data_IF_891239035077
#
_entry.id   IF_891239035077
#
_cell.length_a   1.000
_cell.length_b   1.000
_cell.length_c   1.000
_cell.angle_alpha   90.00
_cell.angle_beta   90.00
_cell.angle_gamma   90.00
#
_symmetry.space_group_name_H-M   'P 1'
#
loop_
_entity.id
_entity.type
_entity.pdbx_description
1 polymer ?
#
# COMPACT_ATOMS: atom_id res chain seq x y z
N UNK A 1 -29.60 -14.04 -2.68
CA UNK A 1 -28.24 -14.42 -3.15
C UNK A 1 -27.92 -12.67 -3.47
N UNK A 2 -28.82 -12.03 -4.07
CA UNK A 2 -27.95 -10.74 -4.38
C UNK A 2 -27.82 -10.28 -2.46
N UNK A 3 -28.83 -10.33 -1.95
CA UNK A 3 -28.11 -9.72 -0.08
C UNK A 3 -27.40 -10.50 0.83
N UNK A 4 -26.64 -11.51 0.39
CA UNK A 4 -25.51 -12.33 0.96
C UNK A 4 -24.33 -11.16 0.02
N UNK A 5 -24.22 -11.26 -1.03
CA UNK A 5 -23.13 -11.00 -1.98
C UNK A 5 -23.09 -9.07 -1.43
N UNK A 6 -24.33 -8.32 -1.21
CA UNK A 6 -23.98 -7.27 -0.60
C UNK A 6 -23.84 -7.10 0.69
N UNK A 7 -24.26 -7.70 1.91
CA UNK A 7 -23.56 -8.31 2.97
C UNK A 7 -22.22 -8.43 3.10
N UNK A 8 -21.56 -9.33 2.46
CA UNK A 8 -20.56 -9.48 2.48
C UNK A 8 -19.27 -8.63 1.93
N UNK A 9 -19.86 -7.72 1.08
CA UNK A 9 -19.31 -6.25 0.65
C UNK A 9 -19.60 -5.33 1.63
N UNK A 10 -20.72 -5.42 1.76
CA UNK A 10 -20.59 -4.80 3.38
C UNK A 10 -19.98 -5.11 4.87
N UNK A 11 -19.15 -6.07 4.58
CA UNK A 11 -18.69 -6.46 5.42
C UNK A 11 -19.21 -7.05 6.67
N UNK A 12 -20.77 -7.07 6.92
CA UNK A 12 -21.45 -7.31 7.85
C UNK A 12 -21.40 -6.51 9.54
N UNK A 13 -20.63 -5.13 8.86
CA UNK A 13 -20.56 -4.19 10.14
C UNK A 13 -21.08 -3.51 10.37
N UNK A 14 -21.45 -3.29 11.79
CA UNK A 14 -22.29 -2.45 12.12
C UNK A 14 -22.35 -1.03 12.08
N UNK A 15 -23.54 -0.31 11.77
CA UNK A 15 -23.06 1.13 10.74
C UNK A 15 -22.77 2.43 11.54
N UNK A 16 -22.32 1.73 12.48
CA UNK A 16 -21.35 2.97 13.66
C UNK A 16 -20.30 2.63 13.06
N UNK A 17 -19.55 1.18 13.00
CA UNK A 17 -18.40 0.71 12.80
C UNK A 17 -18.12 1.15 11.21
N UNK A 18 -18.86 0.87 9.92
CA UNK A 18 -18.87 1.53 8.84
C UNK A 18 -18.54 2.86 8.67
N UNK A 19 -18.99 3.53 9.58
CA UNK A 19 -19.23 5.33 9.00
C UNK A 19 -17.40 5.54 9.94
N UNK A 20 -17.17 4.91 10.99
CA UNK A 20 -16.30 5.03 11.75
C UNK A 20 -14.71 4.64 10.72
N UNK A 21 -14.91 3.36 9.99
CA UNK A 21 -14.10 2.87 9.26
C UNK A 21 -13.46 3.64 7.76
N UNK A 22 -14.81 4.29 7.76
CA UNK A 22 -14.83 5.65 6.36
C UNK A 22 -14.15 6.41 6.98
N UNK A 23 -14.28 7.28 7.97
CA UNK A 23 -13.69 8.15 7.82
C UNK A 23 -12.35 8.42 8.46
N UNK A 24 -11.74 7.46 9.30
CA UNK A 24 -10.46 6.97 9.35
C UNK A 24 -9.81 6.86 7.91
N UNK A 25 -10.60 6.20 7.14
CA UNK A 25 -9.92 5.93 5.57
C UNK A 25 -10.18 7.30 4.85
N UNK A 26 -10.87 8.32 4.83
CA UNK A 26 -10.37 9.66 4.27
C UNK A 26 -9.70 10.27 5.40
N UNK A 27 -9.10 10.17 6.34
CA UNK A 27 -8.10 10.73 7.04
C UNK A 27 -6.73 10.45 6.62
N UNK A 28 -7.06 8.89 6.80
CA UNK A 28 -5.55 8.09 5.78
C UNK A 28 -5.70 8.54 4.26
N UNK A 29 -6.40 8.83 3.85
CA UNK A 29 -6.27 9.25 2.03
C UNK A 29 -5.44 10.84 2.06
N UNK A 30 -6.03 11.70 3.39
CA UNK A 30 -5.79 12.79 3.09
C UNK A 30 -4.05 13.20 3.70
N UNK A 31 -3.72 12.11 4.06
CA UNK A 31 -2.49 12.06 5.42
C UNK A 31 -1.63 11.77 3.59
N UNK A 32 -2.17 10.45 3.09
CA UNK A 32 -1.28 10.68 1.90
C UNK A 32 -1.32 11.61 0.81
N UNK A 33 -2.29 12.13 0.50
CA UNK A 33 -2.53 13.35 -0.39
C UNK A 33 -1.31 14.18 -0.14
N UNK A 34 -1.38 14.86 1.42
CA UNK A 34 -0.46 15.98 1.49
C UNK A 34 1.14 15.18 1.44
N UNK A 35 1.05 14.08 1.90
CA UNK A 35 2.82 13.02 1.34
C UNK A 35 2.97 13.45 0.32
N UNK A 36 2.28 13.05 -0.35
CA UNK A 36 2.69 13.05 -2.25
C UNK A 36 2.45 14.25 -2.73
N UNK A 37 1.83 15.02 -2.11
CA UNK A 37 1.81 16.53 -2.88
C UNK A 37 3.05 17.06 -2.43
N UNK A 38 3.74 17.04 -1.48
CA UNK A 38 5.05 17.48 -0.72
C UNK A 38 6.16 16.67 -1.88
N UNK A 39 5.97 15.60 -1.62
CA UNK A 39 7.17 14.24 -2.27
C UNK A 39 7.24 15.32 -4.06
N UNK A 40 5.82 15.01 -4.83
CA UNK A 40 5.87 15.63 -6.23
C UNK A 40 6.48 17.00 -6.50
N UNK A 41 6.32 17.66 -5.53
CA UNK A 41 6.47 19.26 -5.46
C UNK A 41 8.37 19.35 -5.38
N UNK A 42 8.65 18.68 -4.92
CA UNK A 42 10.30 18.71 -4.67
C UNK A 42 11.09 18.47 -5.96
N UNK A 43 10.69 18.05 -7.38
CA UNK A 43 11.45 17.74 -7.77
C UNK A 43 12.60 17.05 -8.45
N UNK A 44 12.39 16.34 -6.82
CA UNK A 44 13.74 15.38 -7.07
C UNK A 44 13.33 13.67 -7.45
N UNK A 45 12.34 13.54 -7.90
CA UNK A 45 11.63 12.31 -8.10
C UNK A 45 10.57 12.04 -7.02
N UNK A 46 9.77 10.95 -7.00
CA UNK A 46 8.62 10.34 -6.41
C UNK A 46 8.05 8.74 -6.09
N UNK A 47 7.38 8.21 -5.56
CA UNK A 47 6.75 6.69 -5.90
C UNK A 47 6.62 6.63 -6.79
N UNK A 48 6.47 5.76 -7.67
CA UNK A 48 6.16 4.52 -9.09
C UNK A 48 4.71 5.32 -9.60
N UNK A 49 3.44 5.23 -8.21
CA UNK A 49 2.30 6.16 -8.94
C UNK A 49 2.52 7.13 -9.40
N UNK A 50 3.06 7.79 -8.34
CA UNK A 50 3.05 9.52 -8.41
C UNK A 50 3.82 9.78 -9.34
N UNK A 51 4.90 8.85 -9.73
CA UNK A 51 5.86 9.62 -11.11
C UNK A 51 4.87 9.29 -12.21
N UNK A 52 4.11 8.26 -12.49
CA UNK A 52 2.72 8.26 -13.56
C UNK A 52 2.21 9.18 -13.15
N UNK A 53 1.69 9.99 -12.04
CA UNK A 53 0.60 10.47 -12.68
C UNK A 53 1.35 12.15 -12.68
N UNK A 54 2.55 12.43 -12.22
CA UNK A 54 3.66 13.48 -12.97
C UNK A 54 3.87 13.80 -13.95
N UNK A 55 3.74 12.57 -14.97
CA UNK A 55 3.80 12.41 -16.09
C UNK A 55 2.46 12.44 -17.15
N UNK A 56 1.11 11.64 -16.41
CA UNK A 56 0.36 11.99 -16.83
C UNK A 56 0.16 13.73 -17.23
N UNK A 57 0.17 14.13 -15.75
CA UNK A 57 -0.48 15.97 -15.71
C UNK A 57 0.69 16.16 -16.29
N UNK A 58 2.15 16.29 -16.67
CA UNK A 58 2.79 16.64 -17.88
C UNK A 58 2.38 16.59 -19.17
N UNK A 59 2.17 15.33 -19.14
CA UNK A 59 1.33 15.36 -20.44
C UNK A 59 -0.45 16.00 -20.80
N UNK A 60 -1.01 16.06 -19.80
CA UNK A 60 -2.39 16.33 -20.37
C UNK A 60 -2.59 17.79 -20.08
N UNK A 61 -1.97 18.58 -19.47
CA UNK A 61 -1.79 19.21 -18.38
C UNK A 61 -3.28 20.09 -17.61
N UNK A 62 -3.51 18.57 -16.67
CA UNK A 62 -4.69 18.68 -16.12
C UNK A 62 -4.96 18.36 -14.68
N UNK A 63 -3.24 18.52 -14.11
CA UNK A 63 -3.56 18.54 -13.14
C UNK A 63 -2.99 17.59 -11.92
N UNK A 64 -2.41 17.66 -11.57
CA UNK A 64 -2.02 15.87 -10.53
C UNK A 64 -3.29 15.76 -9.97
N UNK A 65 -4.27 16.36 -9.37
CA UNK A 65 -5.79 15.59 -8.67
C UNK A 65 -6.31 14.96 -9.76
N UNK A 66 -6.09 15.88 -11.13
CA UNK A 66 -7.31 15.06 -12.76
C UNK A 66 -6.32 14.01 -12.90
N UNK A 67 -4.85 13.96 -13.20
CA UNK A 67 -4.44 12.87 -13.48
C UNK A 67 -4.58 11.55 -12.84
N UNK A 68 -4.84 11.56 -11.38
CA UNK A 68 -4.81 10.86 -9.95
C UNK A 68 -6.39 10.23 -10.47
N UNK A 69 -7.39 11.27 -10.92
CA UNK A 69 -9.08 11.54 -11.37
C UNK A 69 -9.25 10.21 -12.27
N UNK A 70 -8.58 10.44 -13.53
CA UNK A 70 -8.24 9.18 -15.05
C UNK A 70 -7.71 8.48 -14.33
N UNK A 71 -6.32 8.22 -13.59
CA UNK A 71 -5.96 7.03 -13.01
C UNK A 71 -6.56 5.77 -12.47
N UNK A 72 -7.22 6.44 -11.34
CA UNK A 72 -8.28 6.06 -9.95
C UNK A 72 -9.36 6.03 -11.02
N UNK A 73 -10.26 5.88 -12.03
CA UNK A 73 -11.39 5.64 -13.00
C UNK A 73 -11.05 4.58 -13.77
N UNK A 74 -9.50 4.74 -14.61
CA UNK A 74 -9.20 3.53 -15.26
C UNK A 74 -9.24 2.22 -14.41
N UNK A 75 -8.15 2.13 -13.45
CA UNK A 75 -8.36 1.38 -12.71
C UNK A 75 -9.18 0.75 -11.72
N UNK A 76 -10.15 1.48 -11.31
CA UNK A 76 -11.61 0.85 -11.27
C UNK A 76 -12.35 0.64 -11.80
N UNK A 77 -11.83 0.97 -12.98
CA UNK A 77 -13.17 -0.06 -13.96
C UNK A 77 -12.67 -1.60 -14.55
N UNK A 78 -11.34 -1.29 -14.37
CA UNK A 78 -10.77 -2.54 -15.05
C UNK A 78 -10.96 -3.51 -13.56
N UNK A 79 -10.52 -2.70 -12.67
CA UNK A 79 -11.15 -3.74 -11.12
C UNK A 79 -12.22 -4.61 -10.89
N UNK A 80 -13.32 -3.36 -11.08
CA UNK A 80 -14.99 -4.02 -11.33
C UNK A 80 -15.48 -4.94 -12.86
N UNK A 81 -14.63 -4.92 -13.41
CA UNK A 81 -14.62 -5.83 -15.05
C UNK A 81 -13.83 -7.41 -14.26
N UNK A 82 -12.92 -7.07 -13.96
CA UNK A 82 -11.82 -8.27 -13.72
C UNK A 82 -11.79 -8.91 -12.35
N UNK A 83 -11.88 -7.62 -11.32
CA UNK A 83 -11.84 -8.11 -9.67
C UNK A 83 -12.92 -7.71 -9.08
N UNK A 84 -14.10 -7.69 -9.61
CA UNK A 84 -15.40 -7.63 -8.72
C UNK A 84 -15.34 -7.90 -7.21
N UNK A 85 -14.90 -9.29 -7.34
CA UNK A 85 -15.21 -10.38 -5.88
C UNK A 85 -14.24 -9.48 -4.85
N UNK A 86 -12.90 -8.68 -4.94
CA UNK A 86 -12.17 -7.75 -4.29
C UNK A 86 -12.67 -6.57 -4.13
N UNK A 87 -13.34 -5.91 -4.66
CA UNK A 87 -13.67 -4.49 -4.36
C UNK A 87 -14.58 -4.57 -3.50
N UNK A 88 -14.87 -3.51 -2.16
CA UNK A 88 -15.69 -3.25 -1.57
C UNK A 88 -15.92 -1.48 -1.16
N UNK A 89 -16.83 -1.45 -0.83
CA UNK A 89 -17.34 0.14 -0.21
C UNK A 89 -15.94 0.85 -0.57
N UNK A 90 -14.95 0.24 0.31
CA UNK A 90 -14.00 1.14 1.33
C UNK A 90 -13.04 1.20 0.17
N UNK A 91 -12.77 0.40 -0.89
CA UNK A 91 -12.04 0.54 -2.28
C UNK A 91 -12.44 2.01 -3.22
N UNK A 92 -13.95 2.09 -3.23
CA UNK A 92 -14.27 2.68 -3.95
C UNK A 92 -13.98 4.31 -2.90
N UNK A 93 -14.31 4.45 -1.44
CA UNK A 93 -14.11 5.34 -0.96
C UNK A 93 -12.21 5.43 -0.72
N UNK A 94 -11.49 4.95 -0.90
CA UNK A 94 -10.13 5.42 -0.94
C UNK A 94 -9.82 5.51 -2.64
N UNK A 95 -10.19 4.72 -3.50
CA UNK A 95 -9.39 5.35 -4.74
C UNK A 95 -10.12 6.76 -5.43
N UNK A 96 -11.56 6.87 -4.77
CA UNK A 96 -11.93 8.37 -5.83
C UNK A 96 -11.49 9.46 -4.39
N UNK A 97 -11.74 8.69 -3.51
CA UNK A 97 -11.81 10.19 -2.07
C UNK A 97 -10.22 9.99 -2.17
N UNK A 98 -8.83 9.18 -2.27
CA UNK A 98 -7.69 9.83 -2.84
C UNK A 98 -7.32 11.08 -3.97
N UNK A 99 -8.26 10.91 -4.96
CA UNK A 99 -7.96 11.53 -5.73
C UNK A 99 -8.42 12.92 -5.91
N UNK A 100 -10.22 13.07 -5.26
CA UNK A 100 -10.40 13.92 -4.72
C UNK A 100 -9.51 15.05 -3.87
N UNK A 101 -8.86 14.23 -2.75
CA UNK A 101 -8.22 14.87 -2.29
C UNK A 101 -7.08 16.11 -2.60
N UNK A 102 -6.26 14.79 -3.45
CA UNK A 102 -5.16 15.24 -3.96
C UNK A 102 -5.44 16.17 -4.77
N UNK A 103 -6.55 16.37 -5.53
CA UNK A 103 -6.57 18.22 -6.12
C UNK A 103 -7.32 18.97 -5.85
N UNK A 104 -7.51 18.47 -4.77
CA UNK A 104 -7.58 20.13 -3.24
C UNK A 104 -6.02 20.27 -2.40
N UNK A 105 -5.55 19.26 -2.40
CA UNK A 105 -4.38 19.22 -1.32
C UNK A 105 -2.79 20.05 -2.14
N UNK A 106 -3.03 18.99 -3.33
CA UNK A 106 -1.84 19.87 -4.27
C UNK A 106 -1.74 21.43 -4.39
N UNK A 107 -2.31 21.81 -4.88
CA UNK A 107 -2.70 23.54 -5.43
C UNK A 107 -2.26 24.21 -4.06
N UNK A 108 -2.76 23.64 -2.83
CA UNK A 108 -2.58 24.81 -1.86
C UNK A 108 -0.97 24.45 -0.87
N UNK A 109 -1.04 23.19 -1.48
CA UNK A 109 0.62 22.99 -1.30
C UNK A 109 1.40 23.90 -1.87
N UNK A 110 1.11 23.60 -3.31
CA UNK A 110 2.32 24.41 -4.21
C UNK A 110 2.00 26.03 -4.12
N UNK A 111 0.93 26.35 -3.53
CA UNK A 111 1.04 28.01 -2.77
C UNK A 111 1.56 28.35 -1.54
N UNK A 112 1.66 27.26 -0.96
CA UNK A 112 2.95 27.65 0.73
C UNK A 112 4.20 27.25 -0.26
N UNK A 113 4.78 26.42 -0.98
CA UNK A 113 5.94 25.69 -1.48
C UNK A 113 6.26 26.69 -2.55
N UNK A 114 6.86 27.84 -2.38
CA UNK A 114 7.50 28.72 -3.47
C UNK A 114 8.66 28.40 -4.22
N UNK A 115 8.29 28.67 -5.69
CA UNK A 115 9.08 27.81 -6.56
C UNK A 115 11.18 28.02 -6.57
N UNK A 116 11.45 28.65 -5.68
CA UNK A 116 13.21 28.88 -5.77
C UNK A 116 13.61 28.29 -4.63
N UNK A 117 12.96 26.67 -3.94
CA UNK A 117 13.47 26.03 -3.37
C UNK A 117 15.22 25.73 -3.37
N UNK A 118 16.13 25.81 -2.29
CA UNK A 118 17.08 25.04 -1.95
C UNK A 118 16.96 23.78 -2.10
N UNK A 119 18.57 23.14 -2.39
CA UNK A 119 18.22 21.56 -2.85
C UNK A 119 18.11 21.06 -0.96
N UNK A 120 18.79 21.59 -0.18
CA UNK A 120 18.22 21.14 1.02
C UNK A 120 16.61 21.26 1.87
N UNK A 121 15.76 22.16 1.28
CA UNK A 121 14.35 22.56 1.31
C UNK A 121 13.69 21.14 0.53
N UNK A 122 14.14 21.06 -0.98
CA UNK A 122 13.57 19.49 -1.49
C UNK A 122 13.62 18.59 -0.61
N UNK A 123 15.42 18.16 -0.04
CA UNK A 123 15.39 17.00 0.70
C UNK A 123 14.68 16.85 1.75
N UNK A 124 14.20 18.15 2.76
CA UNK A 124 13.12 17.98 3.70
C UNK A 124 11.97 17.50 3.08
N UNK A 125 11.68 18.54 2.38
CA UNK A 125 10.14 17.70 1.77
C UNK A 125 9.88 16.53 1.06
N UNK A 126 10.85 15.56 0.61
CA UNK A 126 10.90 14.37 0.40
C UNK A 126 10.85 13.69 1.74
N UNK A 127 11.44 14.10 2.38
CA UNK A 127 11.78 13.61 3.95
C UNK A 127 10.29 13.39 4.69
N UNK A 128 9.97 14.52 4.32
CA UNK A 128 8.85 14.72 5.58
C UNK A 128 7.01 14.06 4.75
N UNK A 129 7.28 14.46 3.43
CA UNK A 129 6.52 13.57 2.40
C UNK A 129 6.62 12.49 2.42
N UNK A 130 7.31 11.51 2.28
CA UNK A 130 7.58 10.24 2.58
C UNK A 130 7.19 9.69 4.19
N UNK A 131 7.35 10.31 5.31
CA UNK A 131 7.05 9.96 6.35
C UNK A 131 5.29 10.12 6.50
N UNK A 132 5.11 11.06 6.30
CA UNK A 132 3.44 11.70 6.00
C UNK A 132 2.76 10.97 5.47
N UNK A 133 2.98 10.26 4.06
CA UNK A 133 2.30 9.51 2.92
C UNK A 133 2.65 8.00 3.83
N UNK A 134 3.61 7.48 4.10
CA UNK A 134 3.40 6.37 4.49
C UNK A 134 2.78 6.32 5.61
N UNK A 135 2.81 7.34 6.88
CA UNK A 135 1.68 7.30 7.95
C UNK A 135 0.68 6.94 7.69
N UNK A 136 0.30 7.59 6.57
CA UNK A 136 -1.46 7.42 5.97
C UNK A 136 -1.73 6.32 5.13
N UNK A 137 -0.70 6.10 4.46
CA UNK A 137 -0.65 4.18 3.60
C UNK A 137 -0.54 3.37 4.94
N UNK A 138 0.08 3.24 5.93
CA UNK A 138 -0.31 2.27 6.90
C UNK A 138 -1.40 2.79 7.90
N UNK A 139 -2.18 3.35 7.96
CA UNK A 139 -3.39 3.85 8.19
C UNK A 139 -4.19 3.06 7.82
N UNK A 140 -4.11 3.36 6.48
CA UNK A 140 -4.96 3.07 4.82
C UNK A 140 -5.21 1.62 5.07
N UNK A 141 -3.63 0.55 5.29
CA UNK A 141 -3.52 -0.98 4.95
C UNK A 141 -3.97 -1.73 6.44
N UNK A 142 -3.73 -0.69 7.44
CA UNK A 142 -4.13 -1.52 9.32
C UNK A 142 -5.71 -1.06 8.95
N UNK A 143 -6.27 -0.34 8.72
CA UNK A 143 -8.02 -0.01 8.53
C UNK A 143 -8.71 -1.71 7.91
N UNK A 144 -8.35 -2.15 6.42
CA UNK A 144 -8.16 -2.99 5.60
C UNK A 144 -9.88 -3.19 5.30
N UNK A 145 -10.60 -1.76 4.91
CA UNK A 145 -11.33 -1.59 4.96
C UNK A 145 -12.03 -1.26 3.35
N UNK A 146 -10.72 -1.94 2.37
CA UNK A 146 -10.58 -1.90 1.31
C UNK A 146 -9.27 -1.68 0.52
N UNK A 147 -8.97 -2.91 -0.62
CA UNK A 147 -7.27 -2.18 -0.66
C UNK A 147 -7.85 -1.23 -1.87
N UNK A 148 -6.21 -0.50 -2.49
CA UNK A 148 -6.70 0.29 -3.74
C UNK A 148 -6.95 -0.47 -4.38
N UNK A 149 -7.41 0.24 -5.95
CA UNK A 149 -8.36 -0.38 -7.39
C UNK A 149 -6.73 -1.49 -7.73
N UNK A 150 -5.86 -0.72 -7.80
CA UNK A 150 -4.53 -1.16 -8.12
C UNK A 150 -4.46 -2.68 -7.18
N UNK A 151 -4.07 -2.40 -6.43
CA UNK A 151 -3.99 -3.65 -5.54
C UNK A 151 -4.71 -4.76 -5.67
N UNK A 152 -6.02 -4.67 -6.09
CA UNK A 152 -7.52 -5.30 -5.95
C UNK A 152 -6.93 -6.28 -7.62
N UNK A 153 -6.25 -5.30 -8.33
CA UNK A 153 -6.19 -5.99 -9.64
C UNK A 153 -4.28 -6.95 -9.27
N UNK A 154 -3.83 -6.98 -8.65
CA UNK A 154 -2.49 -7.32 -8.23
C UNK A 154 -3.18 -8.67 -7.55
N UNK A 155 -4.28 -8.65 -6.66
CA UNK A 155 -4.38 -10.11 -6.19
C UNK A 155 -5.73 -10.96 -6.95
N UNK A 156 -6.20 -10.31 -7.67
CA UNK A 156 -6.48 -10.99 -8.76
C UNK A 156 -5.77 -11.79 -10.08
N UNK A 157 -4.85 -10.88 -10.12
CA UNK A 157 -3.93 -12.23 -11.02
C UNK A 157 -3.26 -13.09 -10.24
N UNK A 158 -3.01 -12.75 -9.06
CA UNK A 158 -2.00 -13.58 -7.41
C UNK A 158 -3.41 -15.42 -7.78
N UNK A 159 -4.94 -14.56 -7.54
CA UNK A 159 -5.76 -15.81 -7.57
C UNK A 159 -5.35 -16.80 -9.18
N UNK A 160 -5.28 -16.00 -10.16
CA UNK A 160 -5.08 -16.76 -11.15
C UNK A 160 -3.79 -17.70 -11.33
N UNK A 161 -2.48 -17.16 -10.69
CA UNK A 161 -1.32 -17.60 -10.38
C UNK A 161 -0.93 -17.52 -8.94
N UNK A 162 -1.44 -19.02 -8.11
CA UNK A 162 -1.28 -18.65 -6.55
C UNK A 162 0.43 -19.04 -6.29
N UNK A 163 1.47 -19.41 -7.26
CA UNK A 163 2.62 -19.14 -7.34
C UNK A 163 3.38 -18.66 -6.84
N UNK A 164 2.82 -17.40 -7.82
CA UNK A 164 3.34 -15.78 -7.53
C UNK A 164 3.29 -15.34 -6.79
N UNK A 165 4.27 -14.45 -6.23
CA UNK A 165 4.42 -13.69 -5.19
C UNK A 165 3.65 -12.49 -4.81
N UNK A 166 3.14 -11.97 -4.13
CA UNK A 166 2.95 -10.38 -4.58
C UNK A 166 3.55 -9.70 -4.40
N UNK A 167 4.87 -9.84 -3.72
CA UNK A 167 5.99 -8.72 -3.64
C UNK A 167 6.47 -8.83 -5.24
N UNK A 168 6.66 -9.74 -5.93
CA UNK A 168 7.18 -9.54 -7.26
C UNK A 168 5.80 -8.53 -8.24
N UNK A 169 4.98 -9.35 -8.22
CA UNK A 169 3.92 -8.69 -8.96
C UNK A 169 3.78 -7.33 -8.77
N UNK A 170 3.91 -6.54 -7.58
CA UNK A 170 3.87 -5.51 -7.03
C UNK A 170 5.30 -4.47 -8.11
N UNK A 171 6.05 -5.30 -7.82
CA UNK A 171 7.09 -4.46 -8.05
C UNK A 171 7.49 -4.62 -10.20
N UNK A 172 6.62 -5.73 -10.29
CA UNK A 172 6.86 -5.00 -11.87
C UNK A 172 5.60 -3.85 -12.70
N UNK A 173 4.37 -4.19 -11.75
CA UNK A 173 3.68 -3.12 -12.01
C UNK A 173 4.21 -2.12 -11.82
N UNK A 174 4.83 -1.40 -10.71
CA UNK A 174 5.79 -0.26 -9.71
C UNK A 174 6.49 0.17 -11.21
N UNK A 175 7.42 -0.77 -11.22
CA UNK A 175 8.22 -0.75 -12.64
C UNK A 175 7.61 -0.21 -13.79
N UNK A 176 6.06 -0.76 -14.26
CA UNK A 176 5.75 -0.36 -14.99
C UNK A 176 4.78 1.23 -15.15
N UNK A 177 4.63 1.22 -13.98
CA UNK A 177 4.56 2.31 -13.88
C UNK A 177 5.54 3.95 -13.64
N UNK A 178 6.72 3.36 -13.12
CA UNK A 178 8.30 4.48 -13.82
C UNK A 178 8.25 4.40 -14.78
N UNK A 179 8.35 3.64 -15.69
CA UNK A 179 8.94 3.36 -16.93
C UNK A 179 7.75 4.29 -17.54
N UNK A 180 6.46 4.17 -17.57
CA UNK A 180 5.21 4.64 -18.45
C UNK A 180 5.39 6.63 -18.09
N UNK A 181 5.19 6.68 -16.75
CA UNK A 181 6.06 7.82 -15.88
C UNK A 181 6.88 8.59 -16.54
N UNK A 182 7.71 7.66 -16.70
CA UNK A 182 9.07 8.60 -17.21
C UNK A 182 9.11 8.72 -19.01
N UNK A 183 8.26 8.03 -19.68
CA UNK A 183 8.15 8.18 -21.08
C UNK A 183 6.99 8.96 -21.49
N UNK A 184 6.59 9.60 -20.72
CA UNK A 184 5.10 10.87 -20.76
C UNK A 184 6.00 12.06 -19.86
N UNK A 185 7.44 12.18 -19.75
CA UNK A 185 7.72 12.91 -19.03
C UNK A 185 7.74 13.26 -17.71
N UNK A 186 7.62 12.13 -16.68
CA UNK A 186 7.56 12.27 -15.29
C UNK A 186 9.16 12.31 -14.99
N UNK A 187 9.09 12.86 -13.24
CA UNK A 187 10.65 12.94 -12.87
C UNK A 187 10.98 11.94 -12.24
N UNK A 188 11.97 11.21 -12.92
CA UNK A 188 12.60 10.14 -12.35
C UNK A 188 14.20 10.78 -11.45
N UNK A 189 14.10 10.39 -10.84
CA UNK A 189 15.43 10.54 -9.64
C UNK A 189 15.68 10.26 -8.29
N UNK A 190 16.17 10.91 -7.72
CA UNK A 190 17.00 10.27 -5.86
C UNK A 190 15.52 9.51 -5.08
N UNK A 191 14.61 10.63 -5.06
CA UNK A 191 13.27 10.42 -4.43
C UNK A 191 12.38 9.14 -4.70
N UNK A 192 12.49 9.18 -6.47
CA UNK A 192 11.97 7.63 -6.65
C UNK A 192 12.58 6.16 -6.45
N UNK A 193 13.66 6.27 -5.98
CA UNK A 193 14.66 5.01 -5.39
C UNK A 193 14.59 5.13 -4.26
N UNK A 194 14.37 5.99 -3.27
CA UNK A 194 14.03 6.34 -1.74
C UNK A 194 12.77 5.44 -1.63
N UNK A 195 11.89 6.08 -2.66
CA UNK A 195 10.46 5.74 -2.51
C UNK A 195 10.47 4.67 -2.55
N UNK A 196 10.80 4.01 -4.14
CA UNK A 196 10.71 2.79 -4.08
C UNK A 196 11.38 1.36 -2.99
N UNK A 197 12.36 2.09 -2.74
CA UNK A 197 12.83 0.43 -1.71
C UNK A 197 12.13 0.67 -0.04
N UNK A 198 11.79 2.07 0.10
CA UNK A 198 11.67 2.30 1.85
C UNK A 198 10.38 2.65 2.08
N UNK A 199 9.61 2.57 0.86
CA UNK A 199 7.94 2.76 1.34
C UNK A 199 7.54 1.12 1.98
N UNK A 200 8.03 0.26 1.29
CA UNK A 200 7.21 -0.97 1.86
C UNK A 200 7.52 -1.29 3.20
N UNK A 201 8.90 -1.12 3.62
CA UNK A 201 9.60 -1.12 4.78
C UNK A 201 8.83 -0.02 5.95
N UNK A 202 8.80 1.45 5.06
CA UNK A 202 8.22 2.04 6.39
C UNK A 202 6.45 1.92 5.97
N UNK A 203 5.82 1.37 5.67
CA UNK A 203 4.07 0.87 5.59
C UNK A 203 4.14 0.11 7.02
N UNK A 204 5.41 -1.08 6.53
CA UNK A 204 5.11 -2.10 7.50
C UNK A 204 5.50 -1.26 9.03
N UNK A 205 6.15 -0.68 9.07
CA UNK A 205 6.33 -0.41 10.64
C UNK A 205 5.08 0.52 10.95
N UNK A 206 4.55 1.37 10.19
CA UNK A 206 3.76 1.96 10.75
C UNK A 206 2.08 1.46 10.84
N UNK A 207 2.24 0.50 9.92
CA UNK A 207 0.41 -0.68 10.25
C UNK A 207 0.57 -1.37 12.10
N UNK A 208 1.54 -1.60 12.61
CA UNK A 208 1.17 -2.31 14.33
C UNK A 208 1.17 -0.43 14.78
N UNK A 209 1.38 0.37 14.48
CA UNK A 209 1.45 1.80 15.44
C UNK A 209 0.09 1.77 15.46
N UNK A 210 -0.32 1.91 14.28
CA UNK A 210 -1.66 2.34 14.19
C UNK A 210 -2.99 1.26 14.54
N UNK A 211 -2.66 0.08 14.28
CA UNK A 211 -3.27 -0.92 15.01
C UNK A 211 -3.01 -0.91 16.42
N UNK A 212 -2.29 -0.73 16.88
CA UNK A 212 -2.37 -0.28 18.42
C UNK A 212 -3.18 0.81 19.15
N UNK A 213 -3.10 2.15 18.16
CA UNK A 213 -2.80 3.39 18.71
C UNK A 213 -4.34 3.99 18.45
N UNK A 214 -5.23 3.33 17.19
CA UNK A 214 -6.82 3.91 16.90
C UNK A 214 -7.37 2.59 16.88
N UNK A 215 -6.97 1.66 16.21
CA UNK A 215 -7.98 0.24 15.67
C UNK A 215 -8.23 -0.81 17.02
N UNK A 216 -7.76 -0.61 18.26
CA UNK A 216 -7.53 -1.73 19.08
C UNK A 216 -8.46 -0.91 19.92
N UNK A 217 -8.17 0.59 20.86
CA UNK A 217 -9.51 1.10 21.52
C UNK A 217 -10.85 1.37 20.80
N UNK A 218 -10.91 1.13 19.31
CA UNK A 218 -11.93 1.02 18.65
C UNK A 218 -12.31 -0.23 18.02
N UNK A 219 -11.97 -1.39 18.74
CA UNK A 219 -12.33 -2.49 18.69
C UNK A 219 -12.65 -2.99 16.88
N UNK A 220 -11.77 -2.16 16.29
CA UNK A 220 -11.51 -2.49 14.62
C UNK A 220 -10.26 -3.19 14.41
N UNK A 221 -9.39 -3.66 14.99
CA UNK A 221 -8.23 -4.59 14.66
C UNK A 221 -8.34 -5.50 14.04
N UNK A 222 -7.91 -6.03 13.43
CA UNK A 222 -8.02 -7.08 12.09
C UNK A 222 -6.87 -8.14 12.92
N UNK A 223 -6.64 -9.24 12.45
CA UNK A 223 -5.90 -10.59 13.10
C UNK A 223 -4.30 -10.64 11.99
N UNK A 224 -4.40 -10.15 11.04
CA UNK A 224 -3.56 -9.98 10.03
C UNK A 224 -2.54 -9.03 10.44
N UNK A 225 -2.79 -7.61 11.33
CA UNK A 225 -2.13 -6.43 11.87
C UNK A 225 -1.35 -7.42 12.74
N UNK A 226 -1.17 -8.10 13.45
CA UNK A 226 -0.07 -8.71 14.12
C UNK A 226 0.94 -9.52 13.35
N UNK A 227 0.51 -10.14 12.41
CA UNK A 227 1.39 -10.38 11.62
C UNK A 227 2.40 -9.66 10.79
N UNK A 228 2.24 -8.87 10.83
CA UNK A 228 2.70 -7.33 10.12
C UNK A 228 3.62 -6.77 11.32
N UNK A 229 3.50 -6.78 12.29
CA UNK A 229 4.07 -6.79 13.57
C UNK A 229 5.10 -7.88 13.87
N UNK A 230 6.51 -7.36 13.38
CA UNK A 230 7.89 -8.48 13.72
C UNK A 230 7.78 -9.43 14.70
N UNK A 231 6.96 -9.20 15.56
CA UNK A 231 6.56 -9.97 16.96
C UNK A 231 6.01 -11.52 16.41
N UNK A 232 5.30 -11.57 15.18
CA UNK A 232 5.10 -13.15 15.19
C UNK A 232 5.83 -13.68 14.08
N UNK A 233 6.67 -12.71 12.92
CA UNK A 233 7.55 -13.29 12.30
C UNK A 233 8.69 -13.93 12.27
N UNK A 234 9.33 -13.12 13.91
CA UNK A 234 10.32 -14.10 14.91
C UNK A 234 9.70 -14.90 15.22
N UNK A 235 8.44 -15.43 15.98
CA UNK A 235 8.10 -16.72 16.55
C UNK A 235 7.96 -17.59 15.40
N UNK A 236 7.48 -17.42 14.19
CA UNK A 236 6.93 -18.58 13.32
C UNK A 236 8.42 -18.68 12.65
N UNK A 237 8.95 -17.91 12.14
CA UNK A 237 10.95 -18.22 11.86
C UNK A 237 11.45 -19.25 13.08
N UNK A 238 11.24 -19.08 14.58
CA UNK A 238 11.85 -19.85 15.60
C UNK A 238 10.94 -20.65 15.39
N UNK A 239 9.42 -20.92 15.35
CA UNK A 239 8.90 -22.36 15.10
C UNK A 239 9.01 -23.02 14.25
N UNK A 240 9.45 -22.69 13.18
CA UNK A 240 9.75 -23.08 11.99
C UNK A 240 11.38 -23.72 12.13
N UNK A 241 12.29 -22.81 12.42
CA UNK A 241 13.54 -23.27 12.88
C UNK A 241 13.62 -24.48 14.00
N UNK A 242 12.87 -24.41 14.94
CA UNK A 242 12.66 -25.45 15.93
C UNK A 242 12.28 -27.09 15.05
N UNK A 243 11.39 -26.71 14.64
CA UNK A 243 10.45 -27.96 13.80
C UNK A 243 11.19 -28.51 12.87
N UNK A 244 12.35 -27.78 12.21
CA UNK A 244 13.47 -28.43 11.29
C UNK A 244 14.29 -28.99 11.82
N UNK A 245 15.02 -28.01 13.32
CA UNK A 245 15.79 -29.55 13.97
C UNK A 245 15.45 -30.53 14.12
N UNK A 246 14.21 -30.56 15.18
CA UNK A 246 13.25 -31.80 16.19
C UNK A 246 13.39 -32.97 14.44
N UNK A 247 13.02 -32.71 13.25
CA UNK A 247 12.90 -33.52 11.90
C UNK A 247 14.25 -33.62 11.69
N UNK A 248 15.02 -33.01 11.43
CA UNK A 248 16.91 -33.65 11.27
C UNK A 248 17.52 -34.10 12.65
N UNK A 249 16.99 -34.16 13.77
CA UNK A 249 17.19 -34.89 15.00
C UNK A 249 16.40 -36.44 14.54
N UNK A 250 15.25 -36.61 14.18
CA UNK A 250 14.72 -37.91 14.16
C UNK A 250 15.08 -38.74 13.35
N UNK A 251 15.69 -38.03 11.79
CA UNK A 251 16.31 -38.41 10.55
C UNK A 251 17.93 -39.40 11.40
N UNK A 252 18.85 -38.21 12.05
CA UNK A 252 19.74 -38.60 12.38
C UNK A 252 19.61 -39.97 13.77
N UNK A 253 18.76 -40.28 14.49
CA UNK A 253 18.15 -40.81 15.06
C UNK A 253 18.00 -42.32 14.03
N UNK A 254 16.91 -42.56 12.94
CA UNK A 254 16.60 -43.31 12.36
C UNK A 254 18.10 -44.24 11.86
N UNK A 255 19.13 -43.11 11.21
CA UNK A 255 20.17 -43.46 10.44
C UNK A 255 20.99 -44.18 11.56
N UNK A 256 21.21 -43.78 12.89
CA UNK A 256 22.18 -44.20 13.39
C UNK A 256 21.15 -45.93 13.95
N UNK A 257 20.17 -45.93 14.08
CA UNK A 257 19.52 -47.38 14.36
C UNK A 257 19.75 -48.14 13.28
N UNK A 258 19.59 -47.56 11.58
CA UNK A 258 20.13 -48.44 10.70
C UNK A 258 21.55 -48.49 10.46
N UNK A 259 22.63 -48.05 11.06
CA UNK A 259 23.66 -48.27 11.32
C UNK A 259 24.02 -49.24 12.30
N UNK A 260 23.42 -49.54 12.86
CA UNK A 260 23.98 -50.56 14.29
C UNK A 260 23.18 -51.75 14.26
N UNK A 261 22.10 -51.64 13.25
CA UNK A 261 21.19 -53.15 12.52
C UNK A 261 22.03 -53.89 11.98
N UNK A 262 23.01 -52.96 10.84
CA UNK A 262 23.87 -53.45 10.02
C UNK A 262 25.28 -54.22 10.61
N UNK A 263 25.69 -53.84 12.01
CA UNK A 263 26.54 -54.31 12.88
C UNK A 263 26.35 -55.19 13.40
#
# INVERSE_FOLDING_TARGET
MWRKIIDDKFGGLSGKDMALKTLLSITANLLIAIGVALFVRSQLGSDPISVWLDGLDRTLHCGLGNASMINSSITLTVSIIFAFKFINVGTIVSTVGFSLLLGWVDPIIGLIIGGNDTLLVKGIMIAVGMVVMCMGCGLSVALRFGFSSTDSIIFRILDFHPTWQYRYMKITVDGCFIVAGFLLGGIVGVGTVIGFLFTGPMVSFFVPIWDKLVLRPLHLDHPFNQMMSGKKKKEVEKKTQEAEIEAFEEVLEETRQTEQADR
#
